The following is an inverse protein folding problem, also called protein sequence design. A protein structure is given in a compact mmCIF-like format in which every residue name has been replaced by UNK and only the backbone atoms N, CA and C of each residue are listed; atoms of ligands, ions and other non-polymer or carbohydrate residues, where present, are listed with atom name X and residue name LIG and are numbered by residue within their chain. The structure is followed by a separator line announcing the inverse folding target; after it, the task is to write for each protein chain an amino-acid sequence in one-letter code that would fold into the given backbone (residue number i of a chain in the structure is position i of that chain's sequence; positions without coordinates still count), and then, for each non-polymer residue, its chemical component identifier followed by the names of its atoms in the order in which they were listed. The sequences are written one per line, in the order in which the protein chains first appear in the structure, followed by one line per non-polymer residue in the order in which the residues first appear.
data_IF_696221017431
#
_entry.id   IF_696221017431
#
_cell.length_a   1.000
_cell.length_b   1.000
_cell.length_c   1.000
_cell.angle_alpha   90.00
_cell.angle_beta   90.00
_cell.angle_gamma   90.00
#
_symmetry.space_group_name_H-M   'P 1'
#
loop_
_entity.id
_entity.type
_entity.pdbx_description
1 polymer ?
#
# COMPACT_ATOMS: atom_id res chain seq x y z
N UNK A 1 -13.48 -14.92 17.67
CA UNK A 1 -14.21 -13.63 17.22
C UNK A 1 -15.01 -13.89 15.90
N UNK A 2 -16.68 -13.18 15.87
CA UNK A 2 -17.24 -13.34 14.51
C UNK A 2 -16.76 -12.66 13.09
N UNK A 3 -16.51 -13.53 12.38
CA UNK A 3 -15.68 -12.58 11.08
C UNK A 3 -16.42 -11.67 10.89
N UNK A 4 -17.77 -11.78 10.77
CA UNK A 4 -18.83 -10.61 10.26
C UNK A 4 -17.90 -9.67 10.75
N UNK A 5 -17.92 -8.71 11.94
CA UNK A 5 -17.19 -7.59 12.21
C UNK A 5 -15.78 -7.40 12.69
N UNK A 6 -14.69 -8.60 12.00
CA UNK A 6 -13.40 -8.10 12.30
C UNK A 6 -12.81 -6.79 11.22
N UNK A 7 -13.86 -6.54 10.45
CA UNK A 7 -13.09 -4.88 9.64
C UNK A 7 -14.00 -3.93 10.03
N UNK A 8 -14.78 -3.72 11.33
CA UNK A 8 -15.49 -2.66 11.99
C UNK A 8 -14.61 -1.90 12.85
N UNK A 9 -14.52 -1.35 12.50
CA UNK A 9 -13.46 0.51 13.76
C UNK A 9 -14.28 0.57 14.83
N UNK A 10 -13.45 0.18 16.02
CA UNK A 10 -14.00 -0.09 17.69
C UNK A 10 -13.56 1.40 18.20
N UNK A 11 -12.65 1.83 17.95
CA UNK A 11 -11.92 3.35 18.29
C UNK A 11 -12.23 4.51 17.58
N UNK A 12 -13.10 5.44 17.83
CA UNK A 12 -13.50 6.46 17.33
C UNK A 12 -14.00 6.17 16.06
N UNK A 13 -14.78 5.61 15.83
CA UNK A 13 -16.09 5.20 14.73
C UNK A 13 -16.15 6.20 13.60
N UNK A 14 -15.91 7.52 14.60
CA UNK A 14 -16.77 8.57 13.42
C UNK A 14 -15.36 8.79 12.32
N UNK A 15 -14.35 8.73 12.73
CA UNK A 15 -13.23 8.41 11.51
C UNK A 15 -13.25 6.78 10.15
N UNK A 16 -13.76 6.18 11.07
CA UNK A 16 -14.61 4.87 9.63
C UNK A 16 -15.01 5.22 8.42
N UNK A 17 -14.52 5.16 7.25
CA UNK A 17 -14.96 5.04 5.81
C UNK A 17 -15.24 3.41 5.46
N UNK A 18 -16.71 3.08 5.30
CA UNK A 18 -16.81 1.16 4.49
C UNK A 18 -17.13 1.82 3.26
N UNK A 19 -17.05 2.67 2.59
CA UNK A 19 -17.38 3.46 1.47
C UNK A 19 -16.20 2.47 0.41
N UNK A 20 -16.64 2.06 -0.99
CA UNK A 20 -15.86 1.01 -1.83
C UNK A 20 -14.77 1.96 -2.38
N UNK A 21 -15.45 3.14 -2.85
CA UNK A 21 -14.43 4.43 -4.05
C UNK A 21 -13.41 5.09 -2.88
N UNK A 22 -14.09 5.45 -1.53
CA UNK A 22 -13.12 5.65 -0.18
C UNK A 22 -11.74 4.61 -0.22
N UNK A 23 -11.98 3.09 0.07
CA UNK A 23 -11.31 2.08 0.15
C UNK A 23 -10.27 2.02 -0.72
N UNK A 24 -10.68 2.08 -2.32
CA UNK A 24 -10.20 2.05 -3.48
C UNK A 24 -9.05 3.46 -3.53
N UNK A 25 -8.97 4.50 -3.53
CA UNK A 25 -8.68 5.98 -3.29
C UNK A 25 -6.93 5.87 -2.79
N UNK A 26 -7.61 5.35 -1.46
CA UNK A 26 -6.56 5.09 -0.90
C UNK A 26 -5.61 4.19 -0.89
N UNK A 27 -6.25 2.79 -1.59
CA UNK A 27 -5.21 2.06 -2.07
C UNK A 27 -4.62 2.36 -3.09
N UNK A 28 -4.90 3.24 -4.18
CA UNK A 28 -4.47 3.80 -5.54
C UNK A 28 -3.17 4.24 -5.09
N UNK A 29 -3.62 5.01 -3.90
CA UNK A 29 -2.51 6.54 -3.40
C UNK A 29 -1.34 5.95 -2.91
N UNK A 30 -1.11 4.30 -2.66
CA UNK A 30 -0.03 3.74 -2.36
C UNK A 30 0.38 2.67 -3.24
N UNK A 31 1.71 2.38 -3.21
CA UNK A 31 2.25 0.75 -3.71
C UNK A 31 2.99 0.04 -2.71
N UNK A 32 2.58 0.44 -1.34
CA UNK A 32 3.34 -0.71 -0.14
C UNK A 32 2.44 -0.53 1.19
N UNK A 33 2.31 -2.31 0.65
CA UNK A 33 1.57 -2.48 1.57
C UNK A 33 2.24 -3.37 2.92
N UNK A 34 1.51 -3.53 3.96
CA UNK A 34 1.94 -4.50 5.19
C UNK A 34 1.16 -5.83 5.17
N UNK A 35 1.60 -7.29 4.79
CA UNK A 35 0.66 -7.95 4.68
C UNK A 35 0.83 -9.12 6.14
N UNK A 36 -0.22 -9.10 6.48
CA UNK A 36 -0.30 -10.35 7.67
C UNK A 36 -0.81 -11.22 7.90
N UNK A 37 -0.74 -12.22 8.08
CA UNK A 37 -0.86 -13.56 8.34
C UNK A 37 -0.35 -14.28 9.31
N UNK A 38 -1.43 -15.78 9.91
CA UNK A 38 -0.69 -16.63 11.10
C UNK A 38 -0.20 -17.80 10.16
N UNK A 39 0.66 -18.43 10.50
CA UNK A 39 1.20 -19.75 10.39
C UNK A 39 1.78 -20.73 11.26
N UNK A 40 1.42 -21.72 11.97
CA UNK A 40 1.21 -22.77 13.32
C UNK A 40 1.04 -21.62 14.13
N UNK A 41 0.64 -20.83 14.58
CA UNK A 41 0.01 -20.00 15.63
C UNK A 41 1.37 -18.76 15.54
N UNK A 42 1.74 -18.88 15.08
CA UNK A 42 2.69 -17.35 14.52
C UNK A 42 2.22 -16.10 13.71
N UNK A 43 1.97 -15.16 14.56
CA UNK A 43 1.73 -13.85 13.71
C UNK A 43 2.98 -13.55 12.65
N UNK A 44 2.80 -12.83 11.42
CA UNK A 44 3.82 -12.59 10.80
C UNK A 44 3.18 -11.06 9.82
N UNK A 45 4.39 -10.20 9.88
CA UNK A 45 3.94 -9.32 9.26
C UNK A 45 5.31 -8.59 7.79
N UNK A 46 4.39 -8.82 6.70
CA UNK A 46 5.57 -8.48 5.81
C UNK A 46 5.36 -7.59 5.04
N UNK A 47 6.37 -6.41 4.68
CA UNK A 47 6.08 -4.99 3.91
C UNK A 47 6.41 -5.87 2.18
N UNK A 48 5.09 -5.34 1.28
CA UNK A 48 5.71 -5.56 0.04
C UNK A 48 4.95 -4.72 -0.75
N UNK A 49 5.53 -4.31 -2.21
CA UNK A 49 4.65 -3.89 -3.18
C UNK A 49 3.28 -4.38 -3.49
N UNK A 50 2.54 -3.69 -3.80
CA UNK A 50 1.01 -4.39 -4.34
C UNK A 50 0.62 -3.21 -5.87
N UNK A 51 0.07 -3.46 -6.54
CA UNK A 51 -1.33 -2.91 -7.06
C UNK A 51 -2.30 -3.65 -7.05
N UNK A 52 -3.33 -2.52 -7.15
CA UNK A 52 -4.92 -2.81 -7.14
C UNK A 52 -5.87 -2.80 -8.20
N UNK A 53 -6.11 -4.11 -8.52
CA UNK A 53 -7.02 -4.83 -10.04
C UNK A 53 -7.92 -4.80 -9.99
N UNK A 54 -9.26 -3.63 -10.20
CA UNK A 54 -10.51 -3.96 -9.78
C UNK A 54 -10.82 -4.33 -8.44
N UNK A 55 -11.33 -5.62 -7.51
CA UNK A 55 -11.43 -5.93 -6.25
C UNK A 55 -10.63 -6.48 -5.51
N UNK A 56 -9.30 -6.94 -6.56
CA UNK A 56 -7.81 -7.31 -6.47
C UNK A 56 -7.07 -7.04 -5.60
N UNK A 57 -5.96 -7.09 -4.82
CA UNK A 57 -4.71 -6.84 -4.85
C UNK A 57 -3.57 -7.98 -5.49
N UNK A 58 -3.08 -7.32 -6.46
CA UNK A 58 -1.81 -8.10 -6.86
C UNK A 58 -0.38 -7.88 -6.17
N UNK A 59 -0.23 -9.12 -5.92
CA UNK A 59 1.41 -9.36 -4.68
C UNK A 59 2.04 -10.34 -5.56
N UNK A 60 3.25 -9.96 -5.93
CA UNK A 60 4.41 -11.03 -6.46
C UNK A 60 5.56 -10.45 -5.72
N UNK A 61 5.94 -11.72 -6.04
CA UNK A 61 7.91 -12.15 -5.50
C UNK A 61 8.71 -13.54 -6.07
N UNK A 62 9.21 -13.76 -5.27
CA UNK A 62 10.16 -15.16 -5.52
C UNK A 62 8.54 -16.37 -5.01
N UNK A 63 9.00 -17.39 -6.15
CA UNK A 63 8.22 -18.61 -5.64
C UNK A 63 8.93 -19.17 -4.34
N UNK A 64 10.06 -18.68 -3.63
CA UNK A 64 10.69 -19.11 -2.42
C UNK A 64 10.05 -18.49 -1.55
N UNK A 65 9.12 -17.41 -1.69
CA UNK A 65 8.72 -16.76 -0.59
C UNK A 65 7.94 -17.45 0.48
N UNK A 66 8.31 -17.62 1.73
CA UNK A 66 7.19 -18.12 2.95
C UNK A 66 5.68 -17.77 2.59
N UNK A 67 5.68 -16.10 2.42
CA UNK A 67 4.77 -15.65 2.75
C UNK A 67 3.73 -15.98 1.34
N UNK A 68 4.11 -16.06 0.03
CA UNK A 68 3.37 -16.22 -0.99
C UNK A 68 2.92 -17.51 -1.25
N UNK A 69 4.23 -18.79 -0.65
CA UNK A 69 3.28 -20.12 -0.27
C UNK A 69 2.31 -20.34 0.28
N UNK A 70 2.59 -19.44 1.43
CA UNK A 70 1.25 -19.48 2.78
C UNK A 70 0.17 -19.48 2.08
N UNK A 71 0.14 -17.91 1.51
CA UNK A 71 -1.13 -16.68 0.91
C UNK A 71 -1.82 -18.38 -0.47
N UNK A 72 -0.72 -18.55 -1.12
CA UNK A 72 -1.36 -19.07 -2.33
C UNK A 72 -1.69 -20.95 -2.14
N UNK A 73 -2.18 -21.09 -0.78
CA UNK A 73 -2.37 -21.91 0.16
C UNK A 73 -3.72 -21.99 0.32
N UNK A 74 -4.06 -20.29 0.00
CA UNK A 74 -5.75 -20.02 0.39
C UNK A 74 -5.64 -19.76 2.13
N UNK A 75 -5.13 -19.77 3.25
CA UNK A 75 -4.63 -18.68 4.16
C UNK A 75 -5.19 -17.65 4.11
N UNK A 76 -5.90 -17.39 5.24
CA UNK A 76 -6.76 -16.07 5.21
C UNK A 76 -5.31 -14.97 6.09
N UNK A 77 -5.78 -13.85 4.86
CA UNK A 77 -4.46 -12.62 5.27
C UNK A 77 -5.12 -11.37 5.18
N UNK A 78 -4.29 -10.23 6.25
CA UNK A 78 -4.94 -9.27 6.63
C UNK A 78 -3.66 -8.03 5.73
N UNK A 79 -3.95 -7.38 4.95
CA UNK A 79 -3.69 -6.33 3.83
C UNK A 79 -3.38 -5.09 5.00
N UNK A 80 -2.46 -3.88 5.23
CA UNK A 80 -2.65 -2.94 5.82
C UNK A 80 -1.76 -1.77 5.17
N UNK A 81 -2.56 -0.75 4.78
CA UNK A 81 -2.24 0.41 3.82
C UNK A 81 -1.78 1.43 4.87
N UNK A 82 -1.11 2.58 4.84
CA UNK A 82 -1.10 4.09 5.48
C UNK A 82 -0.37 4.74 4.92
N UNK A 83 -1.18 5.55 4.92
CA UNK A 83 -0.31 6.93 4.42
C UNK A 83 -0.04 7.90 5.42
N UNK A 84 0.76 8.65 5.98
CA UNK A 84 0.75 10.05 6.80
C UNK A 84 0.36 11.25 5.89
N UNK A 85 -0.40 12.38 6.01
CA UNK A 85 -0.58 13.53 5.84
C UNK A 85 -0.01 14.53 6.07
N UNK A 86 0.16 14.49 7.46
CA UNK A 86 1.21 15.45 8.55
C UNK A 86 0.82 15.32 9.94
N UNK A 87 1.54 15.81 10.48
CA UNK A 87 2.13 15.79 12.05
C UNK A 87 1.18 16.68 12.34
N UNK A 88 -0.05 16.55 13.21
CA UNK A 88 -0.77 17.63 14.13
C UNK A 88 0.26 18.13 15.31
N UNK A 89 0.36 18.96 15.54
CA UNK A 89 0.94 19.63 16.59
C UNK A 89 0.22 20.42 17.39
N UNK A 90 0.22 20.12 18.70
CA UNK A 90 -0.95 20.73 19.34
C UNK A 90 -0.08 21.87 20.32
N UNK A 91 -1.02 22.17 21.04
CA UNK A 91 -0.55 23.32 22.70
C UNK A 91 -0.33 22.35 23.98
N UNK A 92 -0.51 20.99 23.73
CA UNK A 92 -0.42 20.00 25.16
C UNK A 92 0.60 18.98 24.53
N UNK A 93 1.60 17.92 24.82
CA UNK A 93 1.87 16.84 24.56
C UNK A 93 0.76 15.50 23.96
N UNK A 94 -0.49 15.65 24.91
CA UNK A 94 -1.59 15.01 24.80
C UNK A 94 -2.29 14.87 23.57
N UNK A 95 -2.53 16.03 22.89
CA UNK A 95 -3.24 16.49 21.84
C UNK A 95 -2.79 16.37 20.59
N UNK A 96 -1.00 15.92 21.02
CA UNK A 96 -0.28 15.95 19.29
C UNK A 96 -0.72 14.66 18.59
N UNK A 97 -1.22 14.25 17.47
CA UNK A 97 -1.35 13.66 16.71
C UNK A 97 -0.67 13.52 15.47
N UNK A 98 -1.44 12.74 13.87
CA UNK A 98 -1.11 12.76 12.97
C UNK A 98 -2.06 13.04 12.02
N UNK A 99 -2.56 13.37 11.21
CA UNK A 99 -3.48 13.15 9.57
C UNK A 99 -2.71 12.17 8.78
N UNK A 100 -3.70 11.16 8.32
CA UNK A 100 -3.34 10.13 8.13
C UNK A 100 -4.85 9.41 7.29
N UNK A 101 -4.77 8.88 6.00
CA UNK A 101 -5.57 7.61 5.22
C UNK A 101 -4.56 6.32 5.69
N UNK A 102 -5.66 5.06 6.31
CA UNK A 102 -5.35 3.91 6.31
C UNK A 102 -6.72 2.98 5.75
N UNK A 103 -6.12 1.95 5.47
CA UNK A 103 -7.23 0.78 5.18
C UNK A 103 -6.64 -0.23 5.64
N UNK A 104 -7.07 -1.03 5.85
CA UNK A 104 -7.39 -2.91 6.63
C UNK A 104 -8.22 -3.60 5.95
N UNK A 105 -7.70 -4.86 4.85
CA UNK A 105 -8.32 -5.46 3.97
C UNK A 105 -8.21 -6.54 4.75
N UNK A 106 -9.41 -7.65 4.64
CA UNK A 106 -9.35 -8.97 4.65
C UNK A 106 -9.39 -10.10 3.35
N UNK A 107 -8.90 -10.99 3.69
CA UNK A 107 -9.15 -11.92 2.15
C UNK A 107 -8.31 -13.04 2.25
N UNK A 108 -8.68 -13.60 1.08
CA UNK A 108 -7.62 -14.72 0.94
C UNK A 108 -7.12 -14.41 -0.67
N UNK A 109 -5.97 -15.20 -1.05
CA UNK A 109 -5.28 -15.04 -2.26
C UNK A 109 -5.26 -16.62 -3.27
N UNK A 110 -5.08 -15.90 -4.42
CA UNK A 110 -5.29 -17.26 -5.40
C UNK A 110 -3.99 -16.98 -5.97
N UNK A 111 -3.09 -18.04 -6.26
CA UNK A 111 -2.38 -18.06 -7.46
C UNK A 111 -2.63 -17.72 -9.01
N UNK A 112 -1.97 -17.16 -9.73
CA UNK A 112 -2.27 -16.57 -10.82
C UNK A 112 -1.27 -17.77 -11.71
N UNK A 113 -1.96 -18.52 -12.52
CA UNK A 113 -1.13 -19.80 -13.02
C UNK A 113 -0.59 -19.82 -14.27
N UNK A 114 -1.49 -19.22 -15.39
CA UNK A 114 -1.64 -18.59 -16.74
C UNK A 114 -0.14 -17.46 -16.87
N UNK A 115 0.65 -18.25 -17.86
CA UNK A 115 1.71 -17.55 -18.24
C UNK A 115 1.80 -16.23 -18.65
N UNK A 116 0.28 -16.18 -19.81
CA UNK A 116 -0.40 -14.60 -20.36
C UNK A 116 -0.76 -13.89 -19.45
N UNK A 117 -1.59 -13.99 -18.82
CA UNK A 117 -2.04 -13.15 -18.11
C UNK A 117 -1.53 -13.13 -16.76
N UNK A 118 -0.51 -13.93 -16.41
CA UNK A 118 1.09 -13.54 -15.41
C UNK A 118 1.82 -12.48 -16.21
N UNK A 119 2.15 -12.78 -17.10
CA UNK A 119 3.11 -12.00 -17.86
C UNK A 119 2.51 -9.99 -18.17
N UNK A 120 1.36 -10.39 -18.72
CA UNK A 120 0.15 -9.15 -18.55
C UNK A 120 0.24 -8.19 -17.19
N UNK A 121 -0.33 -9.47 -15.68
CA UNK A 121 -0.10 -8.54 -14.89
C UNK A 121 1.04 -8.11 -14.22
N UNK A 122 2.35 -8.89 -14.19
CA UNK A 122 3.68 -7.97 -14.06
C UNK A 122 3.79 -6.89 -15.09
N UNK A 123 3.82 -6.59 -16.23
CA UNK A 123 3.69 -5.77 -17.38
C UNK A 123 2.66 -4.03 -16.40
N UNK A 124 1.74 -4.47 -16.38
CA UNK A 124 0.30 -3.51 -15.42
C UNK A 124 1.43 -3.04 -13.83
N UNK A 125 1.74 -4.25 -13.37
CA UNK A 125 2.39 -3.75 -12.07
C UNK A 125 3.35 -2.71 -12.25
N UNK A 126 3.96 -2.84 -13.30
CA UNK A 126 5.53 -1.92 -13.94
C UNK A 126 4.69 -0.48 -14.13
N UNK A 127 3.60 -0.66 -15.08
CA UNK A 127 3.19 0.70 -15.15
C UNK A 127 1.98 1.34 -14.26
N UNK A 128 1.70 0.63 -13.05
CA UNK A 128 0.87 1.08 -11.93
C UNK A 128 2.02 1.74 -11.49
N UNK A 129 3.05 1.44 -11.14
CA UNK A 129 4.39 1.64 -10.09
C UNK A 129 5.01 3.25 -10.60
N UNK A 130 4.77 3.09 -12.24
CA UNK A 130 5.42 4.16 -13.29
C UNK A 130 4.81 4.25 -14.45
N UNK A 131 3.96 4.97 -14.59
CA UNK A 131 3.26 4.77 -16.46
C UNK A 131 4.12 5.27 -16.96
N UNK A 132 3.84 4.40 -18.03
CA UNK A 132 4.73 4.07 -19.45
C UNK A 132 6.28 3.41 -19.49
N UNK A 133 6.23 3.04 -18.25
CA UNK A 133 7.42 2.39 -18.31
C UNK A 133 7.74 0.84 -18.61
N UNK A 134 6.72 -0.54 -18.20
CA UNK A 134 6.79 -0.71 -18.84
C UNK A 134 7.27 -1.43 -20.41
N UNK A 135 6.58 -0.17 -21.20
CA UNK A 135 6.89 0.03 -22.81
C UNK A 135 8.14 0.18 -22.80
N UNK A 136 9.26 0.93 -21.68
CA UNK A 136 10.48 1.04 -21.77
C UNK A 136 11.35 0.19 -21.09
N UNK A 137 10.79 -1.26 -20.67
CA UNK A 137 11.70 -1.98 -20.36
C UNK A 137 11.23 -3.62 -21.30
N UNK A 138 12.00 -4.45 -21.24
CA UNK A 138 12.12 -5.43 -21.78
C UNK A 138 11.18 -6.08 -21.12
N UNK A 139 10.10 -7.21 -21.27
CA UNK A 139 8.93 -8.00 -20.87
C UNK A 139 9.65 -9.17 -19.82
N UNK A 140 9.30 -9.65 -18.88
CA UNK A 140 9.62 -11.18 -18.31
C UNK A 140 9.77 -12.00 -19.28
N UNK A 141 10.96 -12.94 -19.30
CA UNK A 141 10.90 -13.93 -19.98
C UNK A 141 10.47 -15.58 -19.33
N UNK A 142 10.03 -16.61 -20.15
CA UNK A 142 10.11 -17.85 -18.99
C UNK A 142 10.55 -18.19 -18.06
N UNK A 143 11.91 -17.41 -17.68
CA UNK A 143 12.55 -18.12 -17.01
C UNK A 143 12.25 -17.29 -15.47
N UNK A 144 12.08 -15.90 -15.94
CA UNK A 144 11.79 -14.81 -15.23
C UNK A 144 10.04 -15.20 -14.72
N UNK A 145 9.33 -15.38 -15.58
CA UNK A 145 7.86 -15.85 -15.05
C UNK A 145 7.56 -17.54 -14.58
N UNK A 146 8.72 -18.46 -14.36
CA UNK A 146 8.96 -19.73 -13.50
C UNK A 146 9.01 -19.04 -12.55
N UNK A 147 10.31 -17.88 -12.20
CA UNK A 147 10.64 -17.90 -11.14
C UNK A 147 10.28 -17.27 -9.94
N UNK A 148 8.55 -16.24 -10.62
CA UNK A 148 7.92 -15.56 -9.94
C UNK A 148 6.50 -16.07 -9.25
N UNK A 149 6.52 -15.93 -8.58
CA UNK A 149 5.12 -16.53 -7.85
C UNK A 149 3.65 -14.79 -8.32
N UNK A 150 2.95 -14.84 -8.54
CA UNK A 150 1.59 -13.52 -8.52
C UNK A 150 0.39 -14.18 -7.65
N UNK A 151 -0.11 -13.86 -7.15
CA UNK A 151 -1.03 -14.15 -6.43
C UNK A 151 -2.23 -12.29 -6.64
N UNK A 152 -3.75 -13.23 -6.22
CA UNK A 152 -4.51 -12.51 -6.21
C UNK A 152 -5.08 -12.57 -5.06
N UNK A 153 -4.91 -11.47 -4.29
CA UNK A 153 -5.27 -11.25 -3.14
C UNK A 153 -6.88 -10.81 -3.16
N UNK A 154 -8.29 -11.52 -3.16
CA UNK A 154 -9.25 -11.06 -2.88
C UNK A 154 -9.75 -10.03 -1.56
N UNK A 155 -10.13 -9.44 -1.77
CA UNK A 155 -10.73 -8.11 -1.06
C UNK A 155 -12.18 -8.36 -0.52
N UNK A 156 -12.38 -9.36 0.69
CA UNK A 156 -13.53 -9.84 0.92
C UNK A 156 -14.71 -8.79 1.93
N UNK A 157 -13.22 -8.02 3.24
CA UNK A 157 -13.93 -7.18 4.12
C UNK A 157 -13.15 -6.27 3.95
N UNK A 158 -12.97 -4.92 4.15
CA UNK A 158 -12.35 -3.90 4.10
C UNK A 158 -13.51 -2.74 5.66
N UNK A 159 -11.88 -2.06 5.62
CA UNK A 159 -12.35 -0.38 6.06
C UNK A 159 -11.16 0.37 6.03
N UNK A 160 -11.81 1.55 5.80
CA UNK A 160 -10.66 2.58 5.63
C UNK A 160 -10.80 3.46 7.49
N UNK A 161 -9.78 4.20 7.62
CA UNK A 161 -10.00 4.59 8.68
C UNK A 161 -8.94 6.35 8.15
N UNK A 162 -10.07 7.43 8.50
CA UNK A 162 -9.54 8.75 7.75
C UNK A 162 -9.05 9.76 9.20
N UNK A 163 -8.32 10.40 9.32
CA UNK A 163 -8.13 11.55 10.28
C UNK A 163 -7.73 12.98 9.77
N UNK A 164 -7.77 14.31 9.46
CA UNK A 164 -7.84 14.94 8.53
C UNK A 164 -8.43 16.23 10.02
N UNK A 165 -7.80 17.50 9.64
CA UNK A 165 -7.82 18.62 10.13
C UNK A 165 -6.62 19.22 11.16
N UNK A 166 -7.08 20.03 12.25
CA UNK A 166 -6.39 21.03 13.27
C UNK A 166 -6.02 20.33 14.26
N UNK A 167 -5.20 20.54 15.36
CA UNK A 167 -5.46 20.04 16.44
C UNK A 167 -6.67 20.27 17.50
N UNK A 168 -6.40 19.71 17.94
CA UNK A 168 -8.10 19.28 19.15
C UNK A 168 -7.55 19.85 20.47
N UNK A 169 -7.49 20.79 21.03
CA UNK A 169 -6.81 21.45 21.83
C UNK A 169 -8.03 21.43 23.33
N UNK A 170 -7.46 21.25 24.44
CA UNK A 170 -8.61 21.48 25.40
C UNK A 170 -8.92 23.13 25.54
N UNK A 171 -10.53 24.01 25.69
CA UNK A 171 -10.20 25.51 25.71
C UNK A 171 -9.34 26.17 26.87
N UNK A 172 -9.01 25.35 28.03
CA UNK A 172 -7.74 26.47 28.44
C UNK A 172 -6.75 26.70 28.13
N UNK A 173 -6.04 26.05 26.93
CA UNK A 173 -5.04 26.08 26.48
C UNK A 173 -4.82 26.48 25.57
N UNK A 174 -6.09 27.46 24.91
CA UNK A 174 -5.87 28.02 24.08
C UNK A 174 -5.08 29.44 24.05
N UNK A 175 -5.04 29.91 24.98
CA UNK A 175 -4.35 31.15 25.65
C UNK A 175 -2.99 30.84 25.82
N UNK A 176 -2.73 29.63 25.97
CA UNK A 176 -0.93 29.46 26.12
C UNK A 176 -0.10 29.43 24.97
N UNK A 177 1.25 30.23 25.45
CA UNK A 177 2.24 30.68 24.19
C UNK A 177 2.58 29.70 23.37
N UNK A 178 1.97 28.95 23.24
CA UNK A 178 2.81 27.16 22.59
C UNK A 178 1.89 27.70 20.64
N UNK A 179 2.62 27.18 19.70
CA UNK A 179 2.32 27.02 18.52
C UNK A 179 1.50 25.90 18.71
N UNK A 180 0.89 25.73 17.39
CA UNK A 180 -0.30 24.37 17.36
C UNK A 180 -0.55 24.62 15.65
N UNK A 181 -0.85 23.61 15.18
CA UNK A 181 -1.06 23.65 13.57
C UNK A 181 -0.81 22.30 13.10
N UNK A 182 -0.38 22.40 11.64
CA UNK A 182 0.17 21.22 10.93
C UNK A 182 1.20 21.29 10.46
N UNK A 183 2.47 20.32 10.36
CA UNK A 183 2.99 20.32 9.48
C UNK A 183 2.78 19.11 8.40
N UNK A 184 2.90 19.06 7.15
CA UNK A 184 2.43 18.59 6.05
C UNK A 184 3.41 17.82 5.75
N UNK A 185 3.31 16.41 5.51
CA UNK A 185 4.14 15.88 4.88
C UNK A 185 4.13 15.61 3.21
N UNK A 186 4.87 15.28 2.68
CA UNK A 186 4.74 14.98 0.76
C UNK A 186 5.98 13.93 0.90
N UNK A 187 5.32 13.23 -0.01
CA UNK A 187 6.38 11.92 -0.58
C UNK A 187 6.24 12.49 -2.29
N UNK A 188 7.55 12.29 -2.93
CA UNK A 188 8.25 12.75 -3.90
C UNK A 188 8.93 11.80 -4.22
N UNK A 189 9.11 11.96 -5.91
CA UNK A 189 10.63 11.52 -6.81
C UNK A 189 11.85 12.86 -6.50
N UNK A 190 12.66 12.31 -6.66
CA UNK A 190 13.81 12.99 -6.69
C UNK A 190 14.86 12.91 -8.30
N UNK A 191 15.33 13.85 -8.47
CA UNK A 191 16.08 13.87 -9.73
C UNK A 191 16.72 12.22 -9.96
N UNK A 192 16.27 11.38 -10.56
CA UNK A 192 16.75 9.99 -11.38
C UNK A 192 18.47 10.06 -11.26
N UNK A 193 19.20 8.83 -10.76
CA UNK A 193 20.35 8.21 -10.41
C UNK A 193 20.21 7.46 -11.52
N UNK A 194 21.48 7.56 -12.72
CA UNK A 194 21.23 6.30 -13.30
C UNK A 194 22.65 5.23 -12.80
N UNK A 195 21.97 3.91 -13.08
CA UNK A 195 22.99 2.69 -12.59
C UNK A 195 24.75 2.95 -13.33
N UNK A 196 25.59 2.63 -12.46
CA UNK A 196 26.65 2.60 -12.84
C UNK A 196 27.33 2.19 -13.90
N UNK A 197 26.71 1.15 -14.44
CA UNK A 197 26.93 0.21 -15.92
C UNK A 197 25.91 0.64 -16.50
N UNK A 198 25.38 1.71 -16.65
CA UNK A 198 24.29 2.28 -17.63
C UNK A 198 25.49 2.47 -18.70
N UNK A 199 24.82 2.45 -20.18
CA UNK A 199 25.97 2.75 -21.44
C UNK A 199 25.64 4.59 -21.06
N UNK A 200 26.38 5.23 -21.33
CA UNK A 200 26.50 6.70 -21.10
C UNK A 200 25.92 7.59 -22.40
N UNK A 201 25.45 6.49 -23.80
CA UNK A 201 24.49 6.84 -24.99
C UNK A 201 23.10 7.11 -24.52
N UNK A 202 22.64 6.03 -23.43
CA UNK A 202 21.69 5.33 -23.27
C UNK A 202 20.53 6.89 -22.13
N UNK A 203 20.30 7.56 -22.50
CA UNK A 203 18.96 8.87 -22.13
C UNK A 203 18.23 8.73 -21.09
N UNK A 204 17.87 9.18 -19.83
CA UNK A 204 16.86 9.13 -19.26
C UNK A 204 15.83 9.01 -20.03
N UNK A 205 14.91 7.85 -19.90
CA UNK A 205 13.28 7.83 -20.84
C UNK A 205 12.62 8.53 -20.08
N UNK A 206 11.59 8.78 -20.88
CA UNK A 206 10.58 9.76 -20.63
C UNK A 206 10.07 9.39 -19.48
N UNK A 207 9.70 8.26 -18.82
CA UNK A 207 8.58 7.38 -17.91
C UNK A 207 9.15 8.46 -16.50
N UNK A 208 10.51 8.60 -16.35
CA UNK A 208 11.35 8.65 -15.21
C UNK A 208 11.23 10.45 -14.84
N UNK A 209 10.90 10.97 -16.15
CA UNK A 209 11.01 12.71 -16.23
C UNK A 209 9.57 12.91 -15.41
N UNK A 210 9.86 12.91 -14.64
CA UNK A 210 8.54 13.59 -13.32
C UNK A 210 7.29 12.48 -13.48
N UNK A 211 7.06 11.76 -12.65
CA UNK A 211 5.72 11.56 -11.99
C UNK A 211 5.20 12.83 -11.06
N UNK A 212 4.77 13.58 -11.63
CA UNK A 212 4.04 14.72 -11.17
C UNK A 212 3.30 14.70 -9.97
#
# INVERSE_FOLDING_TARGET
MDNATRHKVQRVRKRANYDRTAIYNILDASWLAHVSFASDGQPFVIPMLYVRDGDDLLLHGSIASRLLKSLGEGIEACVCVTIVDALVLARSHFHHSANYRSVVAFGNATPVTDLLEKSAALSGFVDAMLPGRAAEARPANRKELAATSLLRFRIVDASAKVRSGDPIDEPSDHSLPHWAGLLPLKQGYEKPISAADLNPEINTPVSVHAPS
#
